data_IF_548402685385
#
_entry.id   IF_548402685385
#
_cell.length_a   1.000
_cell.length_b   1.000
_cell.length_c   1.000
_cell.angle_alpha   90.00
_cell.angle_beta   90.00
_cell.angle_gamma   90.00
#
_symmetry.space_group_name_H-M   'P 1'
#
loop_
_entity.id
_entity.type
_entity.pdbx_description
1 polymer ?
#
# COMPACT_ATOMS: atom_id res chain seq x y z
N UNK A 1 20.38 1.06 15.19
CA UNK A 1 19.03 1.40 15.14
C UNK A 1 18.25 1.51 15.86
N UNK A 2 17.28 2.86 16.01
CA UNK A 2 16.72 3.42 16.90
C UNK A 2 15.61 2.12 16.90
N UNK A 3 15.22 1.34 17.92
CA UNK A 3 13.97 0.61 18.11
C UNK A 3 12.52 0.85 17.71
N UNK A 4 12.25 0.81 16.23
CA UNK A 4 10.81 1.06 16.16
C UNK A 4 9.79 -0.17 16.02
N UNK A 5 8.94 -0.03 16.85
CA UNK A 5 7.60 -1.10 17.01
C UNK A 5 6.84 -1.17 15.72
N UNK A 6 6.39 -2.16 14.49
CA UNK A 6 5.68 -1.84 13.58
C UNK A 6 4.72 -2.69 14.25
N UNK A 7 3.44 -1.99 14.07
CA UNK A 7 1.90 -2.88 14.55
C UNK A 7 0.63 -2.43 13.74
N UNK A 8 -0.21 -3.70 13.33
CA UNK A 8 -1.24 -3.48 12.50
C UNK A 8 -2.32 -3.89 13.18
N UNK A 9 -3.66 -3.01 12.94
CA UNK A 9 -4.69 -3.02 13.43
C UNK A 9 -5.85 -2.51 12.38
N UNK A 10 -7.34 -2.73 12.50
CA UNK A 10 -8.26 -2.08 11.93
C UNK A 10 -8.39 -0.82 12.80
N UNK A 11 -9.30 0.01 11.56
CA UNK A 11 -9.34 1.55 12.06
C UNK A 11 -10.11 1.40 13.22
N UNK A 12 -11.24 1.21 12.86
CA UNK A 12 -12.18 0.66 14.54
C UNK A 12 -12.12 0.21 15.51
N UNK A 13 -10.59 -0.53 15.45
CA UNK A 13 -10.00 -0.76 17.00
C UNK A 13 -9.24 0.19 17.62
N UNK A 14 -8.46 1.30 17.13
CA UNK A 14 -7.99 2.26 17.45
C UNK A 14 -8.14 3.60 16.78
N UNK A 15 -9.28 4.27 17.20
CA UNK A 15 -9.92 5.31 16.46
C UNK A 15 -8.29 7.28 16.71
N UNK A 16 -8.02 6.67 17.86
CA UNK A 16 -6.87 7.67 17.89
C UNK A 16 -5.53 7.46 16.89
N UNK A 17 -5.35 6.18 16.94
CA UNK A 17 -4.01 6.05 15.65
C UNK A 17 -4.09 5.78 14.49
N UNK A 18 -5.62 5.73 14.45
CA UNK A 18 -6.77 5.77 12.99
C UNK A 18 -5.94 7.73 12.39
N UNK A 19 -6.91 8.44 13.22
CA UNK A 19 -6.76 9.82 13.37
C UNK A 19 -5.24 10.55 13.14
N UNK A 20 -4.09 9.79 13.43
CA UNK A 20 -3.44 10.22 13.93
C UNK A 20 -2.22 9.88 12.44
N UNK A 21 -2.86 8.65 11.67
CA UNK A 21 -2.10 7.87 10.80
C UNK A 21 -2.65 9.18 9.60
N UNK A 22 -3.96 9.67 9.43
CA UNK A 22 -4.47 10.76 8.32
C UNK A 22 -4.04 11.44 8.19
N UNK A 23 -4.05 12.54 9.53
CA UNK A 23 -3.27 13.68 10.03
C UNK A 23 -1.97 13.58 9.32
N UNK A 24 -0.72 12.73 9.85
CA UNK A 24 -0.03 12.76 9.19
C UNK A 24 0.49 12.35 7.76
N UNK A 25 0.00 11.69 7.31
CA UNK A 25 -0.16 11.04 5.60
C UNK A 25 -0.59 11.93 4.91
N UNK A 26 -1.78 12.80 5.15
CA UNK A 26 -2.09 13.96 4.49
C UNK A 26 -0.72 15.39 4.64
N UNK A 27 -0.61 15.59 5.33
CA UNK A 27 0.81 16.56 6.06
C UNK A 27 2.33 16.32 5.03
N UNK A 28 2.37 14.81 4.78
CA UNK A 28 3.35 14.27 4.36
C UNK A 28 2.82 14.49 2.60
N UNK A 29 1.44 14.53 2.19
CA UNK A 29 1.65 14.03 0.98
C UNK A 29 1.07 16.18 0.26
N UNK A 30 0.79 16.89 1.47
CA UNK A 30 1.06 18.31 1.12
C UNK A 30 2.45 18.75 1.38
N UNK A 31 3.47 18.32 2.03
CA UNK A 31 4.55 18.79 1.57
C UNK A 31 5.89 18.45 0.75
N UNK A 32 4.91 17.53 0.14
CA UNK A 32 5.10 17.27 -1.35
C UNK A 32 4.55 17.63 -3.02
N UNK A 33 3.62 18.36 -2.03
CA UNK A 33 3.16 18.84 -2.87
C UNK A 33 1.55 18.41 -3.89
N UNK A 34 1.14 16.85 -3.66
CA UNK A 34 0.51 15.89 -4.06
C UNK A 34 -0.59 16.18 -3.02
N UNK A 35 -1.65 17.02 -2.64
CA UNK A 35 -2.48 16.36 -1.95
C UNK A 35 -3.75 16.38 -2.60
N UNK A 36 -3.84 16.14 -3.92
CA UNK A 36 -4.59 15.70 -4.86
C UNK A 36 -4.65 13.97 -5.03
N UNK A 37 -3.74 13.59 -4.70
CA UNK A 37 -3.73 11.54 -4.18
C UNK A 37 -4.26 11.67 -2.72
N UNK A 38 -5.02 12.41 -2.00
CA UNK A 38 -5.34 11.71 -0.63
C UNK A 38 -6.71 11.02 -1.47
N UNK A 39 -7.02 9.98 -0.80
CA UNK A 39 -8.38 9.96 -1.00
C UNK A 39 -9.18 9.68 0.66
N UNK A 40 -10.33 10.32 0.61
CA UNK A 40 -10.93 11.05 1.20
C UNK A 40 -11.09 9.77 2.37
N UNK A 41 -10.75 10.12 3.80
CA UNK A 41 -10.96 9.27 5.18
C UNK A 41 -12.34 8.45 5.26
N UNK A 42 -13.62 9.22 4.66
CA UNK A 42 -14.70 8.63 4.44
C UNK A 42 -15.13 7.93 3.36
N UNK A 43 -14.21 7.67 2.36
CA UNK A 43 -14.12 6.67 1.87
C UNK A 43 -14.39 5.26 2.40
N UNK A 44 -12.86 5.57 2.57
CA UNK A 44 -11.78 3.88 3.02
C UNK A 44 -12.19 3.92 4.24
N UNK A 45 -12.23 4.48 5.44
CA UNK A 45 -12.98 4.07 6.68
C UNK A 45 -14.17 3.16 6.94
N UNK A 46 -15.03 3.29 5.70
CA UNK A 46 -16.50 2.62 5.84
C UNK A 46 -16.39 1.17 5.16
N UNK A 47 -15.35 0.66 4.81
CA UNK A 47 -14.60 -0.72 4.15
C UNK A 47 -14.68 -1.29 5.86
N UNK A 48 -14.84 -2.23 6.66
CA UNK A 48 -14.49 -2.40 7.41
C UNK A 48 -13.15 -3.72 7.11
N UNK A 49 -13.22 -3.93 6.39
CA UNK A 49 -11.39 -5.00 5.87
C UNK A 49 -10.08 -4.24 5.88
N UNK A 50 -10.38 -2.53 5.77
CA UNK A 50 -9.16 -1.87 5.89
C UNK A 50 -8.38 -2.61 6.82
N UNK A 51 -7.13 -2.33 6.95
CA UNK A 51 -6.02 -2.50 7.65
C UNK A 51 -4.93 -1.36 7.47
N UNK A 52 -4.74 -0.90 9.12
CA UNK A 52 -3.31 -0.17 9.06
C UNK A 52 -2.26 -0.23 9.72
N UNK A 53 -1.17 -0.24 9.01
CA UNK A 53 0.48 -0.72 9.67
C UNK A 53 0.93 0.56 9.88
N UNK A 54 1.30 0.53 11.14
CA UNK A 54 2.11 1.70 11.37
C UNK A 54 3.73 1.40 12.03
N UNK A 55 4.44 2.25 12.04
CA UNK A 55 6.22 2.16 12.64
C UNK A 55 5.97 3.73 13.86
N UNK A 56 5.88 3.00 15.27
CA UNK A 56 6.20 3.94 16.41
C UNK A 56 7.50 3.85 16.77
N UNK A 57 7.58 5.08 16.85
CA UNK A 57 9.05 5.31 17.80
C UNK A 57 8.79 5.17 19.21
N UNK A 58 9.95 5.35 20.80
CA UNK A 58 9.37 5.07 21.56
C UNK A 58 9.01 6.81 22.18
N UNK A 59 10.02 7.55 21.74
CA UNK A 59 10.08 8.81 22.18
C UNK A 59 9.46 9.91 20.64
N UNK A 60 8.98 9.65 19.82
CA UNK A 60 8.28 10.36 18.58
C UNK A 60 7.40 10.02 18.31
N UNK A 61 6.42 8.22 18.71
CA UNK A 61 5.11 8.71 18.74
C UNK A 61 5.20 8.08 16.60
N UNK A 62 4.31 8.17 16.44
CA UNK A 62 3.98 7.07 14.77
C UNK A 62 5.07 8.29 14.03
N UNK A 63 6.24 7.22 13.29
CA UNK A 63 6.68 7.78 12.26
C UNK A 63 6.58 6.89 11.07
N UNK A 64 5.66 6.46 10.58
CA UNK A 64 5.63 6.29 9.18
C UNK A 64 4.01 5.11 9.34
N UNK A 65 3.44 4.76 7.98
CA UNK A 65 2.01 4.07 8.24
C UNK A 65 2.45 3.81 6.83
N UNK A 66 1.22 3.13 6.31
CA UNK A 66 1.09 1.88 5.09
C UNK A 66 -0.42 1.70 5.25
N UNK A 67 -1.34 1.57 4.45
CA UNK A 67 -3.02 1.12 4.09
C UNK A 67 -2.96 -0.18 3.42
N UNK A 68 -3.79 -1.18 3.93
CA UNK A 68 -4.30 -2.46 3.13
C UNK A 68 -5.43 -2.18 2.85
N UNK A 69 -6.30 -2.18 2.09
CA UNK A 69 -7.29 -2.05 1.49
C UNK A 69 -8.15 -3.41 0.59
N UNK A 70 -8.73 -4.34 1.03
CA UNK A 70 -9.54 -5.29 0.16
C UNK A 70 -10.50 -4.57 -0.88
N UNK A 71 -10.21 -5.00 -1.61
CA UNK A 71 -11.87 -5.06 -2.98
C UNK A 71 -13.19 -5.64 -1.77
N UNK A 72 -14.10 -5.26 -1.89
CA UNK A 72 -15.32 -5.39 -0.75
C UNK A 72 -16.65 -5.36 -1.82
N UNK A 73 -17.90 -5.98 -1.51
CA UNK A 73 -19.10 -5.01 -2.71
C UNK A 73 -19.25 -3.89 -1.95
N UNK A 74 -19.54 -2.51 -2.67
CA UNK A 74 -19.51 -1.68 -2.52
C UNK A 74 -18.23 -0.49 -2.19
N UNK A 75 -16.92 -1.28 -2.15
CA UNK A 75 -15.87 -1.17 -1.96
C UNK A 75 -14.67 -1.65 -2.47
N UNK A 76 -14.43 -0.92 -4.35
CA UNK A 76 -13.61 -1.10 -4.67
C UNK A 76 -12.16 -0.73 -4.46
N UNK A 77 -11.24 -1.40 -4.84
CA UNK A 77 -9.66 -1.06 -4.33
C UNK A 77 -9.45 0.95 -5.24
N UNK A 78 -8.92 1.27 -4.12
CA UNK A 78 -8.66 2.73 -4.34
C UNK A 78 -8.08 3.86 -5.77
N UNK A 79 -6.84 2.53 -6.10
CA UNK A 79 -6.08 2.95 -7.47
C UNK A 79 -7.68 2.72 -8.75
N UNK A 80 -8.22 2.15 -8.32
CA UNK A 80 -10.00 2.00 -9.42
C UNK A 80 -10.16 3.44 -9.95
N UNK A 81 -10.83 4.50 -9.22
CA UNK A 81 -10.98 5.20 -9.63
C UNK A 81 -10.00 6.19 -10.36
N UNK A 82 -9.40 6.69 -9.79
CA UNK A 82 -8.16 7.05 -10.59
C UNK A 82 -8.04 6.50 -12.05
N UNK A 83 -7.49 5.06 -12.06
CA UNK A 83 -7.35 4.78 -13.17
C UNK A 83 -8.06 4.34 -14.29
N UNK A 84 -9.48 4.50 -13.61
CA UNK A 84 -10.84 4.66 -14.76
C UNK A 84 -10.99 5.82 -15.46
N UNK A 85 -10.72 6.90 -14.90
CA UNK A 85 -10.62 8.28 -15.26
C UNK A 85 -9.39 8.31 -16.09
N UNK A 86 -8.22 7.93 -15.95
CA UNK A 86 -7.13 8.13 -16.97
C UNK A 86 -7.40 7.23 -17.95
N UNK A 87 -7.61 5.83 -17.75
CA UNK A 87 -7.56 5.36 -18.94
C UNK A 87 -9.04 3.85 -18.43
N UNK A 88 -10.59 4.28 -19.31
CA UNK A 88 -11.12 3.62 -18.96
C UNK A 88 -11.39 2.37 -19.60
N UNK A 89 -10.28 1.84 -20.43
CA UNK A 89 -10.30 0.34 -20.62
C UNK A 89 -9.34 -0.39 -19.20
N UNK A 90 -9.26 0.08 -18.67
CA UNK A 90 -8.72 -0.66 -16.97
C UNK A 90 -9.75 -0.81 -16.07
N UNK A 91 -10.98 -0.53 -16.38
CA UNK A 91 -12.07 -1.09 -15.88
C UNK A 91 -12.25 -2.38 -15.71
N UNK A 92 -12.53 -3.07 -16.87
CA UNK A 92 -12.14 -4.68 -16.54
C UNK A 92 -11.37 -5.31 -16.17
N UNK A 93 -9.86 -4.66 -16.46
CA UNK A 93 -8.83 -5.93 -16.17
C UNK A 93 -9.05 -5.54 -14.33
N UNK A 94 -9.10 -4.19 -14.08
CA UNK A 94 -9.17 -4.05 -12.49
C UNK A 94 -10.60 -5.43 -11.96
N UNK A 95 -11.09 -4.75 -12.42
CA UNK A 95 -12.92 -5.92 -12.12
C UNK A 95 -12.70 -7.01 -11.67
N UNK A 96 -11.40 -7.86 -13.12
CA UNK A 96 -11.12 -9.05 -12.88
C UNK A 96 -10.27 -9.32 -11.48
N UNK A 97 -9.21 -8.33 -11.30
CA UNK A 97 -8.67 -8.25 -10.14
C UNK A 97 -9.37 -8.56 -9.27
N UNK A 98 -10.38 -7.64 -8.49
CA UNK A 98 -10.88 -7.92 -7.45
C UNK A 98 -12.29 -8.82 -7.11
N UNK A 99 -12.32 -9.33 -8.40
CA UNK A 99 -13.17 -11.01 -8.79
C UNK A 99 -12.32 -11.55 -7.74
N UNK A 100 -11.01 -11.50 -8.08
CA UNK A 100 -9.97 -12.99 -7.36
C UNK A 100 -9.51 -12.82 -5.57
N UNK A 101 -10.12 -11.84 -5.11
CA UNK A 101 -9.54 -10.93 -3.76
C UNK A 101 -8.46 -10.45 -3.43
N UNK A 102 -9.06 -9.52 -4.21
CA UNK A 102 -7.45 -8.32 -4.30
C UNK A 102 -7.66 -7.30 -2.82
N UNK A 103 -6.46 -6.97 -2.64
CA UNK A 103 -6.29 -5.46 -2.00
C UNK A 103 -5.15 -4.71 -2.18
N UNK A 104 -5.85 -3.60 -2.22
CA UNK A 104 -4.58 -2.48 -2.68
C UNK A 104 -3.65 -1.55 -1.20
N UNK A 105 -2.45 -2.29 -1.43
CA UNK A 105 -1.39 -1.68 -0.99
C UNK A 105 -1.25 0.04 -1.06
N UNK A 106 -1.59 1.01 -0.28
CA UNK A 106 -1.67 2.37 -0.45
C UNK A 106 -1.67 2.93 0.67
N UNK A 107 -1.25 4.83 0.37
CA UNK A 107 -1.12 5.24 1.58
C UNK A 107 0.16 5.25 2.19
N UNK A 108 1.09 4.73 1.49
CA UNK A 108 2.50 5.00 2.63
C UNK A 108 3.41 6.13 2.62
N UNK A 109 3.44 6.74 4.00
CA UNK A 109 3.90 7.40 4.30
C UNK A 109 5.16 7.50 5.58
N UNK A 110 6.51 8.28 5.64
CA UNK A 110 7.13 8.06 6.71
C UNK A 110 7.76 9.84 6.88
N UNK A 111 8.19 9.77 8.09
CA UNK A 111 8.74 11.24 8.77
C UNK A 111 10.06 11.23 7.87
N UNK A 112 9.80 12.68 7.68
CA UNK A 112 11.56 12.84 6.91
C UNK A 112 12.43 12.37 7.94
N UNK A 113 13.33 12.96 9.09
CA UNK A 113 13.87 11.99 9.68
C UNK A 113 14.33 10.72 9.45
N UNK A 114 12.84 10.28 9.00
CA UNK A 114 13.53 8.56 8.44
C UNK A 114 13.50 8.18 6.80
N UNK A 115 13.83 9.03 6.11
CA UNK A 115 14.21 9.04 5.23
C UNK A 115 15.47 8.11 4.68
N UNK A 116 15.11 7.48 3.72
CA UNK A 116 16.89 6.41 3.36
C UNK A 116 16.81 5.77 4.00
N UNK A 117 16.47 5.44 5.71
CA UNK A 117 16.61 4.37 6.34
C UNK A 117 15.62 3.02 6.20
N UNK A 118 15.25 3.08 4.85
CA UNK A 118 14.53 1.77 4.32
C UNK A 118 13.09 1.62 5.49
N UNK A 119 12.45 2.01 6.22
CA UNK A 119 11.26 2.12 6.78
C UNK A 119 10.23 2.03 5.37
N UNK A 120 10.26 2.59 4.44
CA UNK A 120 8.95 2.57 3.29
C UNK A 120 9.18 1.18 3.11
N UNK A 121 10.54 0.31 2.53
CA UNK A 121 10.13 -0.99 2.61
C UNK A 121 10.07 -1.95 3.50
N UNK A 122 10.52 -2.00 4.99
CA UNK A 122 9.82 -2.26 5.65
C UNK A 122 8.40 -2.42 5.65
N UNK A 123 7.74 -1.25 6.36
CA UNK A 123 6.09 -1.22 6.07
C UNK A 123 5.58 -1.75 4.85
N UNK A 124 6.16 -1.77 3.36
CA UNK A 124 5.54 -2.47 2.39
C UNK A 124 5.81 -3.93 2.54
N UNK A 125 6.89 -4.24 3.13
CA UNK A 125 7.02 -5.84 3.49
C UNK A 125 6.29 -6.11 4.50
N UNK A 126 6.07 -5.27 5.71
CA UNK A 126 4.90 -6.04 6.80
C UNK A 126 3.64 -5.97 5.77
N UNK A 127 2.89 -5.27 5.33
CA UNK A 127 1.80 -5.26 4.43
C UNK A 127 1.45 -6.73 3.32
N UNK A 128 2.67 -6.71 2.54
CA UNK A 128 2.54 -8.28 2.07
C UNK A 128 2.49 -9.18 2.76
N UNK A 129 3.09 -8.96 3.83
CA UNK A 129 2.92 -10.51 5.07
C UNK A 129 1.89 -10.53 5.52
N UNK A 130 0.95 -10.17 5.52
CA UNK A 130 -0.79 -9.81 6.38
C UNK A 130 -1.38 -10.64 5.10
N UNK A 131 -1.33 -10.83 3.70
CA UNK A 131 -2.18 -11.01 2.72
C UNK A 131 -2.84 -12.52 3.20
N UNK A 132 -2.58 -13.17 3.38
CA UNK A 132 -3.12 -14.59 4.17
C UNK A 132 -3.89 -14.66 5.20
N UNK A 133 -3.79 -13.91 6.14
CA UNK A 133 -4.66 -13.10 7.32
C UNK A 133 -5.89 -12.22 6.98
N UNK A 134 -5.62 -11.83 5.85
CA UNK A 134 -6.83 -11.21 4.78
C UNK A 134 -7.65 -12.04 4.05
N UNK A 135 -7.62 -13.05 4.12
CA UNK A 135 -7.69 -13.92 2.58
C UNK A 135 -7.55 -13.34 1.27
N UNK A 136 -6.72 -12.28 1.20
CA UNK A 136 -6.39 -11.55 -0.43
C UNK A 136 -5.55 -12.58 -1.19
N UNK A 137 -5.51 -13.39 -2.40
CA UNK A 137 -4.49 -13.68 -2.68
C UNK A 137 -3.37 -13.06 -3.72
N UNK A 138 -4.20 -11.80 -4.21
CA UNK A 138 -3.99 -10.82 -4.97
C UNK A 138 -3.76 -9.63 -4.55
N UNK A 139 -1.93 -9.18 -4.53
CA UNK A 139 -2.27 -7.11 -4.03
C UNK A 139 -2.09 -6.54 -5.36
N UNK A 140 -2.66 -5.36 -5.66
CA UNK A 140 -2.49 -4.15 -6.30
C UNK A 140 -1.63 -2.76 -5.43
N UNK A 141 -1.13 -2.09 -6.35
CA UNK A 141 -0.52 -0.96 -5.51
C UNK A 141 -0.53 0.01 -7.14
N UNK A 142 -0.83 1.49 -6.83
CA UNK A 142 -0.26 2.49 -7.81
C UNK A 142 0.68 3.29 -7.57
N UNK A 143 1.76 3.15 -7.69
CA UNK A 143 3.15 4.34 -6.73
C UNK A 143 3.76 4.80 -7.94
N UNK A 144 4.23 6.29 -7.35
CA UNK A 144 5.12 6.75 -7.61
C UNK A 144 6.41 5.93 -8.36
N UNK A 145 7.25 6.61 -9.28
CA UNK A 145 8.72 6.18 -9.80
C UNK A 145 9.62 5.77 -8.62
N UNK A 146 9.88 7.13 -8.01
CA UNK A 146 10.55 6.87 -6.65
C UNK A 146 10.23 5.85 -5.68
N UNK A 147 9.02 5.28 -5.89
CA UNK A 147 8.63 4.13 -4.88
C UNK A 147 8.56 2.77 -5.71
N UNK A 148 8.25 2.55 -6.91
CA UNK A 148 8.22 1.18 -7.86
C UNK A 148 9.67 0.60 -7.22
N UNK A 149 10.39 1.24 -7.36
CA UNK A 149 11.89 -0.06 -6.49
C UNK A 149 11.25 -0.74 -5.87
N UNK A 150 10.91 -0.43 -4.34
CA UNK A 150 10.44 -1.35 -3.06
C UNK A 150 9.17 -1.88 -3.69
N UNK A 151 8.37 -1.85 -4.16
CA UNK A 151 7.39 -2.19 -4.55
C UNK A 151 7.30 -3.41 -5.42
N UNK A 152 8.46 -3.70 -6.60
CA UNK A 152 9.27 -4.88 -7.30
C UNK A 152 10.31 -5.19 -6.13
N UNK A 153 11.22 -4.71 -4.97
CA UNK A 153 11.63 -5.98 -4.28
C UNK A 153 10.45 -6.70 -3.44
N UNK A 154 9.11 -6.38 -3.21
CA UNK A 154 8.01 -7.42 -2.76
C UNK A 154 7.45 -8.08 -3.72
N UNK A 155 7.66 -8.31 -4.68
CA UNK A 155 7.35 -8.77 -5.58
C UNK A 155 6.07 -8.32 -7.23
N UNK A 156 5.94 -6.99 -6.66
CA UNK A 156 4.99 -6.24 -7.81
C UNK A 156 5.76 -5.96 -8.84
N UNK A 157 4.82 -7.09 -9.98
CA UNK A 157 4.83 -6.37 -11.26
C UNK A 157 4.12 -5.16 -12.42
N UNK A 158 4.45 -4.98 -13.35
CA UNK A 158 3.16 -4.00 -13.95
C UNK A 158 2.24 -4.93 -14.23
N UNK A 159 1.16 -3.96 -14.33
CA UNK A 159 0.14 -4.31 -14.84
C UNK A 159 -0.28 -4.10 -16.82
N UNK A 160 0.65 -4.70 -17.03
CA UNK A 160 1.01 -4.30 -18.82
C UNK A 160 -0.30 -4.23 -19.48
N UNK A 161 -1.19 -4.95 -18.93
CA UNK A 161 -3.04 -4.89 -19.68
C UNK A 161 -3.75 -3.15 -19.49
N UNK A 162 -2.80 -2.60 -19.01
CA UNK A 162 -3.87 -1.14 -18.38
C UNK A 162 -2.46 0.26 -19.01
N UNK A 163 -3.03 1.33 -19.40
CA UNK A 163 -2.18 2.27 -19.69
C UNK A 163 -1.01 2.16 -20.55
N UNK A 164 -0.01 2.40 -20.39
CA UNK A 164 1.58 2.26 -21.11
C UNK A 164 2.17 1.07 -20.79
N UNK A 165 1.68 -0.12 -20.28
CA UNK A 165 2.46 -1.08 -19.61
C UNK A 165 2.15 -0.87 -18.19
N UNK A 166 1.23 -0.13 -17.79
CA UNK A 166 0.85 -0.13 -16.21
C UNK A 166 1.48 1.33 -15.83
N UNK A 167 2.06 2.19 -17.14
CA UNK A 167 2.53 3.64 -16.73
C UNK A 167 1.68 4.64 -16.71
N UNK A 168 1.17 5.18 -16.02
CA UNK A 168 0.46 6.39 -16.49
C UNK A 168 1.43 7.75 -15.60
N UNK A 169 0.59 9.50 -16.44
CA UNK A 169 0.93 10.22 -15.43
C UNK A 169 0.11 10.63 -14.26
N UNK A 170 0.13 10.43 -13.01
CA UNK A 170 -0.30 10.61 -12.18
C UNK A 170 0.34 10.73 -10.55
N UNK A 171 -0.08 11.92 -9.84
CA UNK A 171 -1.09 12.23 -9.84
C UNK A 171 -0.95 13.99 -10.28
N UNK A 172 0.44 14.06 -10.49
CA UNK A 172 0.33 15.23 -11.50
C UNK A 172 1.17 15.46 -12.93
N UNK A 173 0.69 15.77 -14.01
CA UNK A 173 1.34 15.64 -15.09
C UNK A 173 3.26 15.29 -15.47
N UNK A 174 3.60 15.58 -14.17
CA UNK A 174 5.26 16.04 -14.42
C UNK A 174 5.45 14.38 -12.99
N UNK A 175 4.63 13.64 -12.66
CA UNK A 175 5.16 12.25 -12.16
C UNK A 175 4.60 10.52 -12.19
N UNK A 176 5.11 10.30 -12.94
CA UNK A 176 5.51 8.65 -13.58
C UNK A 176 4.85 8.20 -12.67
N UNK A 177 3.50 6.95 -12.64
CA UNK A 177 3.62 6.34 -11.68
C UNK A 177 3.25 5.02 -12.17
N UNK A 178 3.34 4.00 -11.53
CA UNK A 178 3.01 2.21 -11.87
C UNK A 178 2.22 1.74 -11.53
N UNK A 179 0.60 1.51 -12.04
CA UNK A 179 0.39 0.22 -11.67
C UNK A 179 0.67 -0.90 -11.55
N UNK A 180 0.55 -1.58 -10.53
CA UNK A 180 1.01 -2.87 -10.07
C UNK A 180 0.62 -3.64 -9.54
N UNK A 181 0.74 -5.34 -9.31
CA UNK A 181 0.40 -6.35 -8.80
C UNK A 181 1.09 -7.47 -8.22
N UNK A 182 1.13 -8.23 -7.48
CA UNK A 182 1.21 -9.35 -6.95
C UNK A 182 0.23 -10.83 -7.13
N UNK A 183 0.27 -11.42 -8.35
CA UNK A 183 -0.38 -12.22 -8.75
C UNK A 183 -0.71 -12.99 -7.43
N UNK A 184 -0.08 -13.51 -6.70
CA UNK A 184 0.17 -14.81 -5.88
C UNK A 184 0.64 -13.79 -4.71
N UNK A 185 0.00 -13.53 -3.74
CA UNK A 185 0.61 -13.23 -2.34
C UNK A 185 0.50 -14.14 -1.56
N UNK A 186 0.27 -15.36 -1.56
CA UNK A 186 0.67 -16.56 -0.97
C UNK A 186 1.60 -16.79 -1.13
N UNK A 187 2.41 -17.36 -2.87
CA UNK A 187 3.50 -17.91 -2.60
C UNK A 187 5.11 -16.92 -3.02
N UNK A 188 4.68 -15.83 -3.72
CA UNK A 188 5.70 -14.55 -3.66
C UNK A 188 6.87 -15.06 -5.07
N UNK A 189 6.07 -16.08 -5.91
CA UNK A 189 7.04 -16.56 -7.05
C UNK A 189 7.88 -14.96 -7.73
N UNK A 190 6.67 -14.02 -7.83
CA UNK A 190 7.58 -12.81 -8.45
C UNK A 190 8.23 -12.26 -7.45
N UNK A 191 8.87 -12.04 -6.11
CA UNK A 191 9.23 -11.35 -5.04
C UNK A 191 10.74 -12.36 -5.30
N UNK A 192 11.85 -11.16 -5.37
CA UNK A 192 13.81 -11.86 -4.98
C UNK A 192 13.46 -12.82 -3.83
N UNK A 193 14.43 -13.96 -4.11
CA UNK A 193 14.25 -14.77 -3.24
C UNK A 193 14.58 -14.12 -1.17
N UNK A 194 15.60 -13.39 -1.13
CA UNK A 194 15.84 -12.77 -0.24
C UNK A 194 14.46 -12.25 0.28
N UNK A 195 14.07 -11.31 -0.74
CA UNK A 195 12.66 -10.40 0.39
C UNK A 195 11.75 -11.46 0.25
N UNK A 196 11.19 -12.71 -0.51
CA UNK A 196 10.30 -13.97 -0.32
C UNK A 196 10.92 -14.26 1.01
N UNK A 197 11.87 -14.62 1.29
CA UNK A 197 12.16 -15.14 2.43
C UNK A 197 11.75 -14.06 3.62
N UNK A 198 12.58 -13.13 3.81
CA UNK A 198 12.33 -12.13 4.68
C UNK A 198 10.52 -11.82 4.98
N UNK A 199 9.87 -11.72 3.78
CA UNK A 199 7.88 -11.71 3.90
C UNK A 199 7.53 -12.51 4.56
N UNK A 200 8.22 -14.32 4.46
CA UNK A 200 7.22 -15.44 4.71
C UNK A 200 7.87 -15.49 6.36
N UNK A 201 9.14 -15.11 6.08
CA UNK A 201 10.00 -15.01 8.00
C UNK A 201 8.41 -14.23 9.03
N UNK A 202 8.16 -12.76 8.71
CA UNK A 202 7.06 -12.29 9.02
C UNK A 202 6.25 -12.85 9.05
N UNK A 203 5.16 -13.63 8.44
CA UNK A 203 3.90 -14.63 8.73
C UNK A 203 4.09 -15.16 9.70
N UNK A 204 5.48 -16.39 9.72
CA UNK A 204 5.49 -17.34 10.73
C UNK A 204 5.89 -16.51 12.21
N UNK A 205 6.58 -15.34 12.31
CA UNK A 205 7.01 -14.86 13.40
C UNK A 205 6.59 -13.01 13.55
N UNK A 206 5.72 -12.91 14.10
CA UNK A 206 5.35 -11.66 14.04
C UNK A 206 6.12 -10.75 14.61
N UNK A 207 6.45 -11.53 15.36
CA UNK A 207 6.83 -10.59 16.83
C UNK A 207 8.39 -10.96 16.90
N UNK A 208 8.77 -9.80 15.88
CA UNK A 208 10.64 -9.82 15.94
C UNK A 208 10.99 -8.97 16.28
#
# INVERSE_FOLDING_TARGET
MEKLTIRAFQPASDPRATNEYIAQHRQVLEDHGVSNAITPPNEWLRNPGVVLIVAEHPSLGMVGGIRIQPAMPGHPVPMRSSLVELDPSASSSLRFLEGRGTAEVCGLWNAHRFSGKGLPLLLSMAAVSIAPWMSTPTLVCFVAFYTARHAKKNGFIPIESIGQCGEFNYPIPEIRSTAMVIPDAYSLETAPAEHRGAILSLRTRPFQ
#
